data_IF_851027573688
#
_entry.id   IF_851027573688
#
_cell.length_a   1.000
_cell.length_b   1.000
_cell.length_c   1.000
_cell.angle_alpha   90.00
_cell.angle_beta   90.00
_cell.angle_gamma   90.00
#
_symmetry.space_group_name_H-M   'P 1'
#
loop_
_entity.id
_entity.type
_entity.pdbx_description
1 polymer ?
#
# COMPACT_ATOMS: atom_id res chain seq x y z
N UNK A 1 16.71 -18.18 0.57
CA UNK A 1 16.39 -17.52 -0.47
C UNK A 1 17.03 -16.08 -1.15
N UNK A 2 17.38 -15.81 -2.22
CA UNK A 2 18.36 -14.62 -2.40
C UNK A 2 17.40 -13.64 -3.57
N UNK A 3 17.39 -12.20 -2.86
CA UNK A 3 16.71 -11.62 -3.75
C UNK A 3 17.24 -10.20 -3.36
N UNK A 4 16.98 -9.28 -4.63
CA UNK A 4 17.52 -7.54 -4.54
C UNK A 4 15.98 -6.49 -4.72
N UNK A 5 15.88 -5.74 -3.57
CA UNK A 5 14.93 -4.81 -3.62
C UNK A 5 15.04 -3.55 -4.81
N UNK A 6 14.37 -3.11 -5.05
CA UNK A 6 14.54 -2.06 -6.40
C UNK A 6 13.77 -1.30 -6.31
N UNK A 7 13.61 0.00 -6.31
CA UNK A 7 12.59 1.12 -6.49
C UNK A 7 12.01 1.03 -7.58
N UNK A 8 10.85 1.27 -7.85
CA UNK A 8 10.26 1.25 -8.91
C UNK A 8 10.00 2.87 -9.74
N UNK A 9 9.74 3.02 -10.99
CA UNK A 9 9.37 3.73 -12.34
C UNK A 9 8.03 3.49 -12.59
N UNK A 10 7.55 4.95 -13.11
CA UNK A 10 6.33 4.68 -13.80
C UNK A 10 6.60 3.61 -15.41
N UNK A 11 7.64 2.97 -15.33
CA UNK A 11 7.77 1.93 -16.30
C UNK A 11 6.95 0.40 -15.35
N UNK A 12 7.40 0.69 -14.20
CA UNK A 12 6.54 -0.42 -13.80
C UNK A 12 4.67 -0.52 -13.55
N UNK A 13 4.42 0.50 -14.16
CA UNK A 13 2.85 0.27 -13.86
C UNK A 13 2.06 -0.40 -14.36
N UNK A 14 2.98 -1.43 -16.12
CA UNK A 14 1.95 -2.72 -16.29
C UNK A 14 2.40 -3.67 -15.62
N UNK A 15 3.57 -4.06 -14.83
CA UNK A 15 3.46 -4.83 -14.11
C UNK A 15 2.30 -4.89 -12.54
N UNK A 16 2.51 -3.51 -12.13
CA UNK A 16 1.64 -3.35 -10.85
C UNK A 16 0.22 -3.69 -11.74
N UNK A 17 -0.14 -3.42 -12.22
CA UNK A 17 -1.39 -3.58 -12.94
C UNK A 17 -2.02 -4.74 -12.85
N UNK A 18 -1.13 -5.83 -14.29
CA UNK A 18 -1.11 -7.31 -13.59
C UNK A 18 -1.29 -8.10 -12.40
N UNK A 19 -0.53 -7.02 -11.56
CA UNK A 19 -0.66 -8.32 -10.44
C UNK A 19 -1.59 -7.62 -9.49
N UNK A 20 -2.24 -6.44 -9.66
CA UNK A 20 -3.12 -6.34 -8.58
C UNK A 20 -4.34 -6.58 -9.28
N UNK A 21 -4.81 -6.97 -10.65
CA UNK A 21 -5.67 -7.68 -11.31
C UNK A 21 -5.53 -9.29 -11.12
N UNK A 22 -4.71 -10.17 -10.79
CA UNK A 22 -4.10 -11.24 -10.47
C UNK A 22 -4.30 -11.60 -9.28
N UNK A 23 -3.89 -10.38 -8.00
CA UNK A 23 -4.25 -10.51 -7.11
C UNK A 23 -5.36 -10.72 -6.27
N UNK A 24 -6.05 -9.62 -6.24
CA UNK A 24 -7.37 -8.83 -6.01
C UNK A 24 -8.32 -8.92 -6.89
N UNK A 25 -8.48 -9.36 -7.87
CA UNK A 25 -9.59 -10.07 -9.20
C UNK A 25 -10.54 -8.50 -9.60
N UNK A 26 -9.56 -7.47 -9.26
CA UNK A 26 -10.16 -6.09 -9.53
C UNK A 26 -10.80 -6.42 -11.20
N UNK A 27 -11.31 -4.96 -11.87
CA UNK A 27 -11.36 -5.21 -13.16
C UNK A 27 -10.31 -4.30 -13.79
N UNK A 28 -10.01 -4.73 -15.42
CA UNK A 28 -8.31 -4.65 -15.54
C UNK A 28 -8.50 -2.92 -15.91
N UNK A 29 -9.50 -2.55 -16.71
CA UNK A 29 -9.89 -1.33 -16.91
C UNK A 29 -9.56 0.27 -15.39
N UNK A 30 -10.66 -0.51 -14.03
CA UNK A 30 -10.54 0.05 -13.53
C UNK A 30 -8.96 0.40 -12.82
N UNK A 31 -7.91 -0.91 -12.31
CA UNK A 31 -6.56 -0.76 -12.10
C UNK A 31 -5.93 -0.10 -13.14
N UNK A 32 -6.37 -0.03 -14.11
CA UNK A 32 -5.04 0.84 -15.43
C UNK A 32 -5.31 2.02 -14.73
N UNK A 33 -6.65 2.99 -14.70
CA UNK A 33 -7.50 4.08 -14.54
C UNK A 33 -6.24 4.39 -13.00
N UNK A 34 -6.55 3.57 -12.24
CA UNK A 34 -6.09 4.23 -10.50
C UNK A 34 -4.59 4.19 -10.91
N UNK A 35 -3.42 3.58 -11.79
CA UNK A 35 -2.39 3.49 -11.42
C UNK A 35 -1.84 4.47 -12.21
N UNK A 36 -2.49 5.00 -13.37
CA UNK A 36 -2.72 6.28 -14.39
C UNK A 36 -3.13 7.48 -13.74
N UNK A 37 -4.28 7.78 -12.90
CA UNK A 37 -4.49 8.53 -12.43
C UNK A 37 -4.62 9.11 -10.80
N UNK A 38 -4.19 8.11 -10.33
CA UNK A 38 -3.42 8.23 -8.89
C UNK A 38 -2.29 8.91 -8.60
N UNK A 39 -1.52 9.54 -7.41
CA UNK A 39 -0.76 10.28 -7.18
C UNK A 39 0.09 8.80 -7.29
N UNK A 40 0.68 8.17 -7.58
CA UNK A 40 1.30 6.85 -7.47
C UNK A 40 2.86 7.73 -7.37
N UNK A 41 3.61 7.01 -5.73
CA UNK A 41 4.49 7.58 -5.21
C UNK A 41 5.54 6.26 -5.84
N UNK A 42 5.93 6.24 -6.95
CA UNK A 42 7.01 5.10 -7.62
C UNK A 42 8.39 5.64 -7.04
N UNK A 43 8.89 6.58 -6.70
CA UNK A 43 10.53 6.74 -5.30
C UNK A 43 10.08 6.02 -4.54
N UNK A 44 8.80 6.25 -3.29
CA UNK A 44 8.41 4.65 -2.35
C UNK A 44 8.32 3.66 -2.73
N UNK A 45 8.01 3.50 -3.78
CA UNK A 45 7.37 1.79 -4.15
C UNK A 45 8.27 0.98 -4.54
N UNK A 46 8.82 -0.24 -4.13
CA UNK A 46 9.29 -1.50 -3.86
C UNK A 46 8.91 -2.48 -4.99
N UNK A 47 10.16 -3.15 -5.55
CA UNK A 47 9.90 -4.22 -6.52
C UNK A 47 10.68 -5.31 -5.88
N UNK A 48 10.49 -6.75 -5.39
CA UNK A 48 11.12 -7.68 -4.90
C UNK A 48 11.89 -8.67 -6.27
N UNK A 49 12.77 -8.74 -6.63
CA UNK A 49 13.69 -9.76 -7.68
C UNK A 49 14.23 -11.01 -7.43
N UNK A 50 14.01 -12.28 -7.33
CA UNK A 50 14.72 -13.46 -7.36
C UNK A 50 16.15 -13.20 -8.70
N UNK A 51 16.85 -14.06 -7.99
CA UNK A 51 18.37 -14.51 -8.70
C UNK A 51 18.26 -14.78 -10.15
N UNK A 52 16.90 -14.68 -10.87
CA UNK A 52 16.39 -15.39 -12.42
C UNK A 52 15.78 -13.92 -12.75
N UNK A 53 15.91 -13.26 -11.70
CA UNK A 53 15.29 -11.90 -12.56
C UNK A 53 13.55 -12.03 -12.51
N UNK A 54 13.10 -12.70 -11.36
CA UNK A 54 11.41 -12.66 -11.57
C UNK A 54 11.17 -12.02 -10.33
N UNK A 55 9.83 -11.05 -10.88
CA UNK A 55 9.31 -10.60 -9.85
C UNK A 55 8.61 -11.39 -8.57
N UNK A 56 9.37 -10.98 -7.47
CA UNK A 56 8.25 -11.50 -6.30
C UNK A 56 7.71 -11.21 -5.44
N UNK A 57 7.76 -9.57 -5.07
CA UNK A 57 6.82 -9.04 -3.90
C UNK A 57 6.76 -7.58 -4.95
N UNK A 58 6.13 -6.93 -4.53
CA UNK A 58 5.68 -5.63 -4.79
C UNK A 58 4.50 -4.73 -3.90
N UNK A 59 5.67 -3.63 -3.48
CA UNK A 59 4.72 -2.51 -2.24
C UNK A 59 4.71 -1.38 -3.02
N UNK A 60 3.54 -1.07 -3.34
CA UNK A 60 3.20 0.71 -4.22
C UNK A 60 2.44 1.26 -3.07
N UNK A 61 3.09 2.70 -2.88
CA UNK A 61 2.86 3.63 -2.29
C UNK A 61 2.41 4.73 -3.25
N UNK A 62 1.22 5.83 -2.13
CA UNK A 62 0.24 6.37 -3.15
C UNK A 62 -0.10 7.17 -2.21
N UNK A 63 0.44 8.74 -2.75
CA UNK A 63 0.31 10.34 -1.84
C UNK A 63 -1.24 10.77 -2.33
N UNK A 64 -2.50 9.50 -2.59
CA UNK A 64 -3.93 10.21 -2.99
C UNK A 64 -4.38 10.37 -1.36
N UNK A 65 -5.77 11.52 -0.76
CA UNK A 65 -6.26 11.69 -0.15
C UNK A 65 -7.35 11.02 0.27
N UNK A 66 -7.13 10.62 1.80
CA UNK A 66 -7.98 9.78 2.60
C UNK A 66 -9.89 10.34 2.09
N UNK A 67 -9.94 10.98 1.64
CA UNK A 67 -10.96 12.18 1.30
C UNK A 67 -11.21 11.27 -0.19
N UNK A 68 -10.46 11.15 -1.53
CA UNK A 68 -10.75 10.46 -2.38
C UNK A 68 -10.88 8.95 -2.33
N UNK A 69 -10.73 8.35 -1.04
CA UNK A 69 -11.08 6.63 -0.98
C UNK A 69 -11.77 7.13 -0.29
N UNK A 70 -12.46 7.55 0.42
CA UNK A 70 -13.91 7.10 0.60
C UNK A 70 -14.77 8.57 1.48
N UNK A 71 -15.88 8.96 0.78
CA UNK A 71 -16.18 9.69 1.04
C UNK A 71 -17.05 9.77 2.12
N UNK A 72 -17.57 8.21 2.28
CA UNK A 72 -18.06 7.71 3.53
C UNK A 72 -17.75 8.61 5.02
N UNK A 73 -16.49 9.05 4.82
CA UNK A 73 -15.66 8.92 6.34
C UNK A 73 -15.99 10.74 6.57
N UNK A 74 -16.19 11.41 5.32
CA UNK A 74 -16.44 12.57 5.32
C UNK A 74 -18.01 12.96 5.70
N UNK A 75 -18.82 12.30 5.86
CA UNK A 75 -20.15 11.85 6.46
C UNK A 75 -20.48 11.88 7.51
N UNK A 76 -19.54 10.53 7.81
CA UNK A 76 -19.68 9.84 9.51
C UNK A 76 -19.33 10.79 10.77
N UNK A 77 -18.13 11.31 9.71
CA UNK A 77 -16.99 11.92 10.92
C UNK A 77 -15.93 12.57 10.18
N UNK A 78 -16.52 13.70 10.00
CA UNK A 78 -15.62 15.18 9.28
C UNK A 78 -14.69 15.69 10.21
N UNK A 79 -14.44 15.73 11.52
CA UNK A 79 -14.21 16.59 12.73
C UNK A 79 -12.52 15.53 12.71
N UNK A 80 -12.48 13.64 12.21
CA UNK A 80 -11.98 12.88 12.15
C UNK A 80 -10.70 12.91 11.03
N UNK A 81 -11.31 13.27 10.06
CA UNK A 81 -10.93 13.58 8.79
C UNK A 81 -9.86 14.82 8.96
N UNK A 82 -10.53 16.08 9.27
CA UNK A 82 -10.08 17.30 9.32
C UNK A 82 -8.37 17.04 9.97
N UNK A 83 -8.70 16.32 10.70
CA UNK A 83 -7.50 15.79 11.98
C UNK A 83 -6.65 15.10 11.07
N UNK A 84 -6.81 14.21 10.70
CA UNK A 84 -5.78 13.22 9.40
C UNK A 84 -5.63 13.96 8.50
N UNK A 85 -5.86 14.77 7.92
CA UNK A 85 -5.83 15.48 6.50
C UNK A 85 -4.83 16.83 7.00
N UNK A 86 -4.41 16.93 8.09
CA UNK A 86 -3.83 17.90 8.85
C UNK A 86 -2.15 17.89 9.13
N UNK A 87 -2.27 16.24 8.87
CA UNK A 87 -0.96 15.54 8.93
C UNK A 87 -0.20 15.07 7.80
N UNK A 88 0.94 15.05 7.34
CA UNK A 88 1.51 14.42 6.48
C UNK A 88 1.07 13.25 6.58
N UNK A 89 1.50 12.58 4.99
CA UNK A 89 0.89 10.68 5.00
C UNK A 89 1.14 10.67 3.69
N UNK A 90 1.14 9.52 3.66
CA UNK A 90 1.40 8.65 2.74
C UNK A 90 0.67 7.47 2.63
N UNK A 91 -0.35 6.67 1.65
CA UNK A 91 -1.16 5.25 1.71
C UNK A 91 -0.20 4.49 1.24
N UNK A 92 -0.37 3.13 1.68
CA UNK A 92 -0.02 1.58 0.73
C UNK A 92 -0.95 1.23 0.01
N UNK A 93 -0.64 1.45 -0.89
CA UNK A 93 -2.13 0.94 -2.39
C UNK A 93 -2.07 -0.28 -2.67
N UNK A 94 -0.94 -0.97 -2.52
CA UNK A 94 -1.01 -2.40 -2.72
C UNK A 94 0.31 -3.04 -2.23
N UNK A 95 0.27 -3.63 -1.57
CA UNK A 95 1.46 -5.20 -0.93
C UNK A 95 1.27 -6.28 -1.50
N UNK A 96 1.63 -6.82 -2.28
CA UNK A 96 1.56 -8.64 -3.08
C UNK A 96 3.04 -9.06 -2.76
N UNK A 97 2.90 -10.18 -2.12
CA UNK A 97 3.94 -11.25 -2.09
C UNK A 97 3.83 -12.34 -2.77
N UNK A 98 4.58 -13.31 -3.34
CA UNK A 98 4.15 -14.00 -4.41
C UNK A 98 3.95 -15.48 -3.52
N UNK A 99 3.28 -16.55 -3.59
CA UNK A 99 2.75 -17.49 -2.72
C UNK A 99 3.86 -18.38 -1.84
N UNK A 100 5.22 -18.19 -2.93
CA UNK A 100 6.25 -19.90 -2.47
C UNK A 100 6.92 -18.47 -1.27
N UNK A 101 6.90 -16.76 -1.47
CA UNK A 101 7.98 -16.01 -0.57
C UNK A 101 6.92 -15.47 0.61
N UNK A 102 5.62 -16.03 0.81
CA UNK A 102 4.92 -15.61 1.56
C UNK A 102 5.26 -16.14 3.24
N UNK A 103 5.37 -15.76 3.95
CA UNK A 103 5.83 -16.56 5.61
C UNK A 103 7.03 -16.17 5.74
N UNK A 104 8.23 -15.55 4.70
CA UNK A 104 9.85 -15.11 4.63
C UNK A 104 9.56 -13.42 5.14
N UNK A 105 10.41 -13.30 5.17
CA UNK A 105 11.19 -11.71 5.87
C UNK A 105 10.81 -10.83 4.67
N UNK A 106 10.61 -11.14 3.29
CA UNK A 106 10.63 -10.34 2.25
C UNK A 106 9.47 -8.69 2.32
N UNK A 107 8.10 -9.36 2.80
CA UNK A 107 7.53 -8.20 3.11
C UNK A 107 8.12 -7.38 4.33
N UNK A 108 8.83 -7.71 5.27
CA UNK A 108 9.47 -7.11 6.12
C UNK A 108 10.87 -6.14 5.46
N UNK A 109 11.48 -7.19 4.70
CA UNK A 109 13.08 -6.18 4.28
C UNK A 109 12.04 -5.32 3.13
N UNK A 110 11.05 -5.04 2.19
CA UNK A 110 10.71 -4.37 1.55
C UNK A 110 10.08 -3.25 2.50
N UNK A 111 9.35 -3.20 3.54
CA UNK A 111 9.13 -2.19 4.35
C UNK A 111 10.11 -1.89 4.83
N UNK A 112 11.34 -2.13 5.26
CA UNK A 112 12.42 -1.81 6.16
C UNK A 112 13.41 -0.91 4.99
N UNK A 113 13.13 -1.05 3.74
CA UNK A 113 13.66 -0.20 2.03
C UNK A 113 13.39 1.25 2.23
N UNK A 114 11.91 1.32 2.54
CA UNK A 114 11.60 2.74 2.71
C UNK A 114 10.95 3.32 4.01
N UNK A 115 11.41 3.09 4.90
CA UNK A 115 11.34 3.24 5.99
C UNK A 115 11.99 4.66 6.44
N UNK A 116 13.58 4.75 6.62
CA UNK A 116 13.98 5.53 6.72
C UNK A 116 13.25 7.16 6.01
N UNK A 117 13.16 6.68 4.86
CA UNK A 117 12.10 8.29 3.83
C UNK A 117 11.08 8.26 4.42
N UNK A 118 10.03 7.16 4.97
CA UNK A 118 8.53 7.34 5.78
C UNK A 118 9.01 7.92 6.63
N UNK A 119 9.83 8.14 7.31
CA UNK A 119 9.77 8.62 9.30
C UNK A 119 10.35 9.87 8.71
N UNK A 120 10.82 10.27 7.99
CA UNK A 120 11.53 11.58 7.56
C UNK A 120 10.59 12.62 6.90
N UNK A 121 9.56 12.25 6.01
CA UNK A 121 8.29 12.94 5.02
C UNK A 121 7.46 12.86 5.19
N UNK A 122 6.56 11.85 6.79
CA UNK A 122 5.09 11.67 6.76
C UNK A 122 5.14 11.62 8.77
N UNK A 123 4.23 11.90 8.75
CA UNK A 123 3.40 11.30 9.96
C UNK A 123 2.91 10.30 10.68
N UNK A 124 2.46 9.32 9.63
CA UNK A 124 1.84 8.33 9.41
C UNK A 124 1.66 7.85 7.87
N UNK A 125 1.65 6.36 8.00
CA UNK A 125 0.92 5.73 6.20
C UNK A 125 -0.73 5.31 7.10
N UNK A 126 -1.46 5.86 6.10
CA UNK A 126 -2.70 5.16 5.70
C UNK A 126 -3.05 3.95 4.96
N UNK A 127 -3.58 2.90 5.42
CA UNK A 127 -3.41 1.92 4.82
C UNK A 127 -4.71 1.39 5.37
N UNK A 128 -5.42 1.02 3.66
CA UNK A 128 -6.62 0.24 3.38
C UNK A 128 -6.88 -1.13 3.58
N UNK A 129 -7.64 -1.93 3.90
CA UNK A 129 -7.74 -3.57 4.19
C UNK A 129 -8.71 -3.95 3.33
N UNK A 130 -9.03 -4.49 2.49
CA UNK A 130 -10.43 -5.35 1.97
C UNK A 130 -10.90 -6.23 3.14
N UNK A 131 -11.72 -6.05 3.23
CA UNK A 131 -12.33 -7.20 5.08
C UNK A 131 -11.76 -9.19 4.21
N UNK A 132 -11.79 -9.48 2.94
CA UNK A 132 -11.97 -10.78 2.80
C UNK A 132 -10.00 -10.67 2.95
N UNK A 133 -8.95 -9.83 3.02
CA UNK A 133 -7.99 -10.29 2.91
C UNK A 133 -7.55 -10.42 4.37
N UNK A 134 -6.37 -11.36 4.55
CA UNK A 134 -6.16 -12.22 5.97
C UNK A 134 -4.65 -11.05 6.42
N UNK A 135 -4.74 -10.07 5.83
CA UNK A 135 -3.45 -9.23 5.96
C UNK A 135 -3.87 -8.13 7.36
N UNK A 136 -4.63 -8.48 7.88
CA UNK A 136 -5.08 -7.17 9.00
C UNK A 136 -3.85 -7.26 10.47
N UNK A 137 -3.72 -8.45 10.59
CA UNK A 137 -2.61 -9.28 11.43
C UNK A 137 -1.69 -8.40 11.59
N UNK A 138 -1.05 -8.60 9.94
CA UNK A 138 0.42 -7.93 9.69
C UNK A 138 0.57 -6.74 9.92
N UNK A 139 -0.48 -5.48 10.17
CA UNK A 139 -0.34 -4.36 9.87
C UNK A 139 -0.31 -4.04 11.55
N UNK A 140 -0.94 -4.26 11.95
CA UNK A 140 -1.48 -4.72 13.54
C UNK A 140 0.29 -5.00 14.47
N UNK A 141 0.66 -6.03 13.87
CA UNK A 141 2.16 -5.97 14.52
C UNK A 141 3.33 -4.87 13.96
N UNK A 142 2.94 -4.73 12.94
CA UNK A 142 3.41 -2.92 12.85
C UNK A 142 2.99 -1.86 13.92
N UNK A 143 2.41 -1.93 14.43
CA UNK A 143 1.86 -1.49 15.22
C UNK A 143 0.50 0.04 14.74
N UNK A 144 0.14 -0.89 13.47
CA UNK A 144 -0.94 0.02 13.06
C UNK A 144 -2.21 0.06 14.05
N UNK A 145 -3.11 1.12 13.92
CA UNK A 145 -3.89 1.16 14.70
C UNK A 145 -5.57 1.04 13.72
N UNK A 146 -6.86 0.75 13.61
CA UNK A 146 -7.53 0.77 13.34
C UNK A 146 -8.16 2.23 13.12
N UNK A 147 -8.72 3.28 12.88
CA UNK A 147 -9.57 4.07 12.72
C UNK A 147 -10.39 4.41 12.20
N UNK A 148 -11.28 3.68 11.27
CA UNK A 148 -12.11 3.43 10.18
C UNK A 148 -12.32 2.24 9.74
N UNK A 149 -13.71 2.14 9.90
CA UNK A 149 -14.30 0.97 8.72
C UNK A 149 -15.45 1.63 7.98
N UNK A 150 -15.67 0.71 6.49
CA UNK A 150 -16.87 0.83 6.15
C UNK A 150 -17.16 -0.28 5.44
N UNK A 151 -17.91 -1.21 4.41
CA UNK A 151 -18.76 -2.27 3.80
C UNK A 151 -17.43 -3.07 3.22
N UNK A 152 -16.46 -2.48 2.81
CA UNK A 152 -15.92 -2.96 2.25
C UNK A 152 -13.95 -2.96 2.93
N UNK A 153 -13.38 -2.02 3.53
CA UNK A 153 -12.00 -1.88 3.48
C UNK A 153 -12.78 -1.94 5.62
N UNK A 154 -11.18 -1.59 6.19
CA UNK A 154 -10.44 -1.51 7.51
C UNK A 154 -9.27 -0.78 7.09
N UNK A 155 -9.43 0.46 7.91
CA UNK A 155 -8.63 1.26 7.63
C UNK A 155 -7.89 1.70 8.93
N UNK A 156 -6.38 1.47 8.51
CA UNK A 156 -5.34 1.48 9.61
C UNK A 156 -4.20 2.51 9.72
N UNK A 157 -4.11 3.52 11.02
CA UNK A 157 -3.12 4.22 10.90
C UNK A 157 -1.45 3.91 11.34
N UNK A 158 -0.85 3.97 10.19
CA UNK A 158 0.72 3.48 11.32
C UNK A 158 1.47 4.76 11.13
N UNK A 159 1.52 5.11 12.79
CA UNK A 159 2.47 6.36 12.78
C UNK A 159 4.02 5.82 12.80
N UNK A 160 4.91 6.95 11.93
CA UNK A 160 6.12 6.96 12.09
C UNK A 160 6.87 7.53 13.33
#
# INVERSE_FOLDING_TARGET
>A
MSYTLLRMTPADAPLTVEWMVRQYGFDRTEVEMWVCDLHFNWSLSVKAVDDKGNVIGLLNMSDYRIEEETAQIQKDNPDLLARLNSQRYTAVFSFIVREDYRGTHLNYDMMMEIMPELKAHYDFIFIPVLHRLKTHGYWQRWGAREFYRDSDCVYYQLKM
#
